data_IF_781648858133
#
_entry.id   IF_781648858133
#
_cell.length_a   1.000
_cell.length_b   1.000
_cell.length_c   1.000
_cell.angle_alpha   90.00
_cell.angle_beta   90.00
_cell.angle_gamma   90.00
#
_symmetry.space_group_name_H-M   'P 1'
#
loop_
_entity.id
_entity.type
_entity.pdbx_description
1 polymer ?
#
# COMPACT_ATOMS: atom_id res chain seq x y z
N UNK A 1 -9.07 22.87 -18.26
CA UNK A 1 -8.27 22.09 -17.24
C UNK A 1 -7.30 21.33 -17.44
N UNK A 2 -6.24 21.72 -16.95
CA UNK A 2 -4.94 20.87 -17.72
C UNK A 2 -5.14 19.56 -17.86
N UNK A 3 -5.25 18.06 -18.74
CA UNK A 3 -5.17 17.18 -18.67
C UNK A 3 -4.08 16.59 -16.77
N UNK A 4 -2.54 17.17 -17.29
CA UNK A 4 -1.44 17.60 -16.12
C UNK A 4 -2.40 17.37 -14.51
N UNK A 5 -3.30 18.19 -14.45
CA UNK A 5 -3.83 18.19 -12.87
C UNK A 5 -4.69 17.30 -12.85
N UNK A 6 -5.67 17.17 -13.68
CA UNK A 6 -5.97 15.50 -13.38
C UNK A 6 -5.52 14.44 -12.77
N UNK A 7 -4.30 14.19 -13.95
CA UNK A 7 -3.09 13.36 -13.71
C UNK A 7 -2.46 13.25 -12.36
N UNK A 8 -2.44 14.75 -12.06
CA UNK A 8 -1.59 14.31 -10.56
C UNK A 8 -2.74 14.21 -9.08
N UNK A 9 -3.73 14.58 -9.11
CA UNK A 9 -5.00 14.46 -8.62
C UNK A 9 -5.18 13.35 -8.20
N UNK A 10 -5.19 12.68 -9.49
CA UNK A 10 -5.91 11.01 -9.89
C UNK A 10 -4.70 9.49 -9.18
N UNK A 11 -3.45 10.30 -9.45
CA UNK A 11 -2.29 9.30 -9.00
C UNK A 11 -1.95 9.73 -7.37
N UNK A 12 -2.46 10.98 -6.88
CA UNK A 12 -2.22 10.97 -5.21
C UNK A 12 -3.15 10.34 -4.35
N UNK A 13 -4.42 10.39 -5.16
CA UNK A 13 -5.63 9.77 -4.31
C UNK A 13 -5.48 8.40 -4.65
N UNK A 14 -4.96 7.76 -5.83
CA UNK A 14 -4.82 6.28 -5.43
C UNK A 14 -3.45 5.69 -5.01
N UNK A 15 -2.80 6.30 -4.86
CA UNK A 15 -1.53 6.02 -3.84
C UNK A 15 -1.96 6.05 -2.38
N UNK A 16 -2.61 6.97 -1.87
CA UNK A 16 -3.29 7.09 -0.51
C UNK A 16 -3.86 6.34 -0.59
N UNK A 17 -5.29 5.32 -1.21
CA UNK A 17 -5.89 4.52 -1.41
C UNK A 17 -5.35 3.46 -1.09
N UNK A 18 -3.83 3.00 -1.67
CA UNK A 18 -3.06 2.01 -1.87
C UNK A 18 -2.54 1.61 -0.19
N UNK A 19 -1.83 2.77 0.53
CA UNK A 19 -1.17 3.11 1.52
C UNK A 19 -2.40 2.95 2.68
N UNK A 20 -3.40 3.52 2.74
CA UNK A 20 -4.65 3.03 4.06
C UNK A 20 -5.08 1.76 3.49
N UNK A 21 -5.33 1.00 2.64
CA UNK A 21 -5.08 -0.89 2.88
C UNK A 21 -4.01 -1.19 2.44
N UNK A 22 -2.82 -1.01 2.76
CA UNK A 22 -1.83 -1.82 2.59
C UNK A 22 -1.56 -1.60 4.19
N UNK A 23 -1.73 -0.69 5.00
CA UNK A 23 -1.60 -0.23 6.15
C UNK A 23 -2.56 -1.62 7.28
N UNK A 24 -4.01 -1.05 6.86
CA UNK A 24 -5.24 -1.66 7.34
C UNK A 24 -4.61 -3.54 7.48
N UNK A 25 -4.44 -4.22 6.14
CA UNK A 25 -4.13 -5.44 5.83
C UNK A 25 -3.03 -5.51 7.01
N UNK A 26 -1.67 -4.67 7.20
CA UNK A 26 -0.57 -5.04 8.14
C UNK A 26 -1.24 -5.18 9.18
N UNK A 27 -2.24 -4.23 9.66
CA UNK A 27 -2.85 -4.81 11.30
C UNK A 27 -3.54 -5.88 11.11
N UNK A 28 -4.60 -5.50 10.34
CA UNK A 28 -5.00 -7.13 10.35
C UNK A 28 -4.24 -8.55 10.29
N UNK A 29 -3.10 -8.73 9.33
CA UNK A 29 -2.33 -9.71 9.61
C UNK A 29 -1.47 -9.62 10.95
N UNK A 30 -1.20 -8.62 11.67
CA UNK A 30 -0.95 -8.28 12.97
C UNK A 30 -1.64 -9.01 14.16
N UNK A 31 -2.86 -8.43 14.11
CA UNK A 31 -4.11 -8.41 15.14
C UNK A 31 -3.86 -9.94 15.01
N UNK A 32 -4.10 -11.30 13.90
CA UNK A 32 -4.28 -12.26 13.86
C UNK A 32 -2.93 -13.18 14.27
N UNK A 33 -2.15 -12.63 13.68
CA UNK A 33 -0.89 -13.36 14.39
C UNK A 33 -0.79 -13.53 15.66
N UNK A 34 -1.20 -12.00 16.63
CA UNK A 34 -1.24 -12.41 17.87
C UNK A 34 -2.51 -13.31 18.67
N UNK A 35 -3.65 -13.81 17.68
CA UNK A 35 -4.28 -14.96 17.94
C UNK A 35 -4.47 -15.99 17.65
N UNK A 36 -3.69 -16.18 16.86
CA UNK A 36 -2.71 -17.59 16.25
C UNK A 36 -1.30 -17.99 16.77
N UNK A 37 -0.61 -17.37 17.91
CA UNK A 37 -0.28 -17.80 18.64
C UNK A 37 -0.13 -19.31 19.37
N UNK A 38 -1.47 -20.15 18.56
CA UNK A 38 -1.41 -21.36 19.81
C UNK A 38 -1.50 -22.67 18.21
N UNK A 39 -1.27 -21.87 17.08
CA UNK A 39 -1.50 -22.74 15.78
C UNK A 39 -0.48 -22.70 14.29
N UNK A 40 0.93 -23.45 15.32
CA UNK A 40 1.98 -23.31 14.24
C UNK A 40 1.43 -23.89 12.83
N UNK A 41 0.63 -24.07 12.05
CA UNK A 41 -0.22 -24.84 10.82
C UNK A 41 -0.03 -23.56 10.10
N UNK A 42 -0.19 -22.50 10.31
CA UNK A 42 -0.87 -21.24 9.22
C UNK A 42 0.55 -20.79 9.19
N UNK A 43 2.04 -20.43 9.21
CA UNK A 43 2.93 -19.70 8.74
C UNK A 43 3.05 -19.74 7.21
N UNK A 44 2.61 -20.70 6.74
CA UNK A 44 3.16 -20.35 5.20
C UNK A 44 1.77 -19.04 4.27
N UNK A 45 0.50 -19.28 4.82
CA UNK A 45 -0.70 -18.03 4.45
C UNK A 45 -0.33 -16.76 4.96
N UNK A 46 0.20 -16.61 6.19
CA UNK A 46 0.58 -15.79 7.20
C UNK A 46 1.88 -14.54 6.32
N UNK A 47 2.79 -15.48 6.22
CA UNK A 47 3.87 -15.19 5.46
C UNK A 47 3.36 -14.21 3.95
N UNK A 48 2.53 -15.16 3.42
CA UNK A 48 2.06 -14.73 2.00
C UNK A 48 1.68 -12.96 2.37
N UNK A 49 0.65 -13.38 3.01
CA UNK A 49 -0.24 -12.43 3.26
C UNK A 49 0.53 -10.99 3.77
N UNK A 50 1.52 -11.15 4.89
CA UNK A 50 2.61 -9.87 5.34
C UNK A 50 3.45 -9.52 3.93
N UNK A 51 3.81 -10.81 3.17
CA UNK A 51 4.55 -10.15 1.57
C UNK A 51 3.26 -9.13 0.98
N UNK A 52 2.48 -9.80 0.91
CA UNK A 52 1.60 -8.76 0.06
C UNK A 52 0.80 -7.32 0.32
N UNK A 53 0.89 -7.48 1.90
CA UNK A 53 0.17 -6.54 2.53
C UNK A 53 2.01 -5.31 2.21
N UNK A 54 3.13 -5.70 2.60
CA UNK A 54 4.48 -5.16 2.43
C UNK A 54 4.44 -4.56 0.63
N UNK A 55 4.08 -5.43 -0.04
CA UNK A 55 4.02 -5.19 -1.80
C UNK A 55 3.14 -4.17 -1.98
N UNK A 56 2.06 -4.03 -1.46
CA UNK A 56 1.13 -2.85 -1.39
C UNK A 56 1.25 -1.75 -0.51
N UNK A 57 1.83 -1.61 0.19
CA UNK A 57 2.58 -0.36 0.94
C UNK A 57 3.90 -0.09 -0.08
N UNK A 58 4.81 -1.04 -0.74
CA UNK A 58 5.85 -0.34 -1.06
C UNK A 58 5.03 0.15 -2.78
N UNK A 59 4.11 -0.48 -3.41
CA UNK A 59 3.70 -0.01 -4.58
C UNK A 59 3.09 1.36 -4.26
N UNK A 60 2.09 1.72 -2.95
CA UNK A 60 1.32 3.05 -2.54
C UNK A 60 2.26 3.97 -2.73
N UNK A 61 3.68 4.09 -1.77
CA UNK A 61 5.14 4.98 -1.84
C UNK A 61 5.44 5.13 -3.27
N UNK A 62 5.75 4.19 -4.17
CA UNK A 62 5.61 4.43 -5.54
C UNK A 62 5.27 5.24 -6.41
N UNK A 63 3.67 5.15 -6.18
CA UNK A 63 3.03 5.66 -7.21
C UNK A 63 2.95 6.99 -6.48
N UNK A 64 3.08 7.35 -5.33
CA UNK A 64 2.98 8.86 -4.72
C UNK A 64 4.32 9.21 -5.20
N UNK A 65 5.65 8.77 -5.03
CA UNK A 65 6.67 9.41 -5.47
C UNK A 65 6.87 9.76 -6.66
N UNK A 66 6.22 8.85 -8.03
CA UNK A 66 6.04 8.83 -9.18
C UNK A 66 4.78 10.19 -9.60
N UNK A 67 3.76 10.18 -8.59
CA UNK A 67 3.22 11.19 -8.99
C UNK A 67 4.03 12.77 -8.74
N UNK A 68 4.43 12.60 -7.38
CA UNK A 68 5.32 13.96 -7.14
C UNK A 68 6.02 14.49 -7.40
N UNK A 69 7.29 13.47 -8.64
CA UNK A 69 8.04 13.43 -9.03
C UNK A 69 7.64 14.16 -10.55
N UNK A 70 6.65 13.46 -11.00
CA UNK A 70 5.62 14.49 -12.01
C UNK A 70 4.94 15.84 -12.04
N UNK A 71 4.85 15.81 -10.36
CA UNK A 71 4.61 17.17 -10.52
C UNK A 71 5.60 18.27 -10.37
N UNK A 72 6.53 18.03 -10.34
CA UNK A 72 8.32 18.56 -10.06
C UNK A 72 8.87 18.59 -11.25
N UNK A 73 8.96 17.36 -12.45
CA UNK A 73 9.28 17.82 -13.52
C UNK A 73 7.95 18.71 -15.14
N UNK A 74 6.42 18.49 -14.51
CA UNK A 74 5.84 19.51 -15.13
C UNK A 74 5.54 20.96 -15.31
N UNK A 75 6.89 20.91 -14.27
CA UNK A 75 6.73 22.77 -13.66
C UNK A 75 8.25 23.38 -14.13
#
# INVERSE_FOLDING_TARGET
MDKVVVFIITSSVVGLILLIIGIILQIVIKKKNEKDLNLSKTTKRITFLSLLSTSLIVAGILVLIIGGLNTFLSR
#
